data_IF_301466581367
#
_entry.id   IF_301466581367
#
_cell.length_a   1.000
_cell.length_b   1.000
_cell.length_c   1.000
_cell.angle_alpha   90.00
_cell.angle_beta   90.00
_cell.angle_gamma   90.00
#
_symmetry.space_group_name_H-M   'P 1'
#
loop_
_entity.id
_entity.type
_entity.pdbx_description
1 polymer ?
#
# COMPACT_ATOMS: atom_id res chain seq x y z
N UNK A 1 -36.54 74.88 46.94
CA UNK A 1 -37.67 74.36 46.25
C UNK A 1 -36.96 74.06 44.44
N UNK A 2 -36.29 72.63 44.55
CA UNK A 2 -36.00 71.72 43.62
C UNK A 2 -35.90 70.68 43.28
N UNK A 3 -37.14 70.43 42.19
CA UNK A 3 -37.65 69.05 41.73
C UNK A 3 -36.37 68.67 40.91
N UNK A 4 -36.60 67.05 41.76
CA UNK A 4 -35.77 66.00 41.08
C UNK A 4 -36.68 65.16 40.63
N UNK A 5 -36.21 65.09 39.13
CA UNK A 5 -36.76 64.11 38.18
C UNK A 5 -36.13 62.65 37.98
N UNK A 6 -36.67 61.68 38.46
CA UNK A 6 -36.44 59.90 38.29
C UNK A 6 -36.53 60.20 36.79
N UNK A 7 -35.30 59.33 36.37
CA UNK A 7 -35.23 58.75 35.04
C UNK A 7 -35.19 57.35 35.18
N UNK A 8 -36.38 56.79 34.66
CA UNK A 8 -36.18 55.36 34.93
C UNK A 8 -35.35 54.52 33.95
N UNK A 9 -34.49 53.79 34.29
CA UNK A 9 -33.58 52.78 33.12
C UNK A 9 -34.23 51.37 32.48
N UNK A 10 -34.18 51.37 31.46
CA UNK A 10 -35.19 50.04 30.77
C UNK A 10 -33.74 49.04 30.44
N UNK A 11 -33.12 48.56 31.77
CA UNK A 11 -32.17 47.05 31.13
C UNK A 11 -32.61 46.26 29.93
N UNK A 12 -32.39 46.16 28.50
CA UNK A 12 -32.47 45.57 27.90
C UNK A 12 -31.27 44.47 28.14
N UNK A 13 -31.76 43.02 28.22
CA UNK A 13 -31.34 41.98 28.48
C UNK A 13 -30.95 41.24 26.88
N UNK A 14 -29.56 41.26 26.76
CA UNK A 14 -29.44 41.00 25.41
C UNK A 14 -29.06 39.38 25.86
N UNK A 15 -29.85 38.44 25.33
CA UNK A 15 -30.01 36.85 25.14
C UNK A 15 -28.91 36.58 24.29
N UNK A 16 -27.54 35.94 24.41
CA UNK A 16 -26.39 35.68 23.89
C UNK A 16 -26.93 34.07 23.58
N UNK A 17 -27.53 34.12 22.35
CA UNK A 17 -27.48 32.28 22.03
C UNK A 17 -25.87 31.86 21.76
N UNK A 18 -24.95 31.26 22.43
CA UNK A 18 -24.51 30.24 22.45
C UNK A 18 -24.49 28.72 21.26
N UNK A 19 -24.20 29.34 20.11
CA UNK A 19 -24.24 28.10 19.44
C UNK A 19 -23.06 26.86 19.36
N UNK A 20 -23.80 25.61 20.11
CA UNK A 20 -23.01 24.78 20.98
C UNK A 20 -22.74 24.30 19.07
N UNK A 21 -21.70 24.05 18.47
CA UNK A 21 -21.03 23.60 17.37
C UNK A 21 -21.14 22.11 17.82
N UNK A 22 -21.84 21.35 17.03
CA UNK A 22 -21.89 19.51 17.12
C UNK A 22 -20.45 19.28 16.60
N UNK A 23 -19.67 19.00 17.46
CA UNK A 23 -18.65 18.05 16.44
C UNK A 23 -19.23 17.31 15.29
N UNK A 24 -18.73 17.71 14.29
CA UNK A 24 -19.63 17.26 12.92
C UNK A 24 -18.69 16.27 13.00
N UNK A 25 -18.71 14.56 13.26
CA UNK A 25 -18.49 12.91 13.31
C UNK A 25 -18.38 12.66 11.42
N UNK A 26 -16.39 13.21 11.76
CA UNK A 26 -15.63 12.67 10.56
C UNK A 26 -16.09 11.42 10.39
N UNK A 27 -17.07 11.06 9.61
CA UNK A 27 -17.50 9.66 8.45
C UNK A 27 -16.01 9.19 8.25
N UNK A 28 -15.24 7.95 8.93
CA UNK A 28 -14.38 7.30 8.63
C UNK A 28 -14.36 6.85 6.95
N UNK A 29 -13.59 7.69 5.95
CA UNK A 29 -14.18 6.72 4.58
C UNK A 29 -13.68 5.56 4.35
N UNK A 30 -14.30 4.78 4.09
CA UNK A 30 -14.15 3.16 4.00
C UNK A 30 -12.75 3.43 2.96
N UNK A 31 -12.16 2.30 3.48
CA UNK A 31 -10.89 2.06 2.92
C UNK A 31 -10.93 1.06 0.93
N UNK A 32 -10.46 2.32 0.76
CA UNK A 32 -10.97 1.77 -1.01
C UNK A 32 -10.66 0.45 -1.65
N UNK A 33 -11.35 -0.58 -2.18
CA UNK A 33 -11.13 -2.04 -2.80
C UNK A 33 -11.64 -1.84 -3.84
N UNK A 34 -10.57 -3.06 -4.36
CA UNK A 34 -9.95 -3.44 -5.87
C UNK A 34 -10.79 -4.83 -6.40
N UNK A 35 -11.55 -5.45 -7.12
CA UNK A 35 -11.91 -6.11 -7.38
C UNK A 35 -10.76 -6.99 -8.57
N UNK A 36 -10.21 -7.83 -8.76
CA UNK A 36 -9.95 -8.51 -9.57
C UNK A 36 -10.63 -9.65 -10.19
N UNK A 37 -10.68 -9.50 -11.39
CA UNK A 37 -11.29 -11.08 -12.37
C UNK A 37 -10.14 -11.51 -13.13
N UNK A 38 -9.97 -12.69 -12.53
CA UNK A 38 -9.01 -13.79 -13.24
C UNK A 38 -9.19 -14.70 -13.86
N UNK A 39 -8.36 -15.60 -14.67
CA UNK A 39 -8.46 -16.93 -15.05
C UNK A 39 -9.00 -17.91 -14.15
N UNK A 40 -8.73 -17.55 -12.58
CA UNK A 40 -8.57 -18.63 -11.62
C UNK A 40 -10.04 -18.76 -10.61
N UNK A 41 -10.24 -17.24 -10.72
CA UNK A 41 -11.60 -16.92 -9.91
C UNK A 41 -11.36 -15.09 -9.88
N UNK A 42 -11.98 -14.90 -9.01
CA UNK A 42 -12.24 -13.39 -8.24
C UNK A 42 -11.78 -13.20 -6.86
N UNK A 43 -10.91 -12.17 -6.63
CA UNK A 43 -10.43 -11.85 -5.27
C UNK A 43 -10.73 -10.00 -4.90
N UNK A 44 -10.84 -10.06 -4.08
CA UNK A 44 -10.49 -8.42 -3.58
C UNK A 44 -10.04 -8.02 -2.86
N UNK A 45 -9.34 -6.83 -3.01
CA UNK A 45 -7.75 -5.93 -2.25
C UNK A 45 -8.83 -4.76 -1.35
N UNK A 46 -8.11 -4.66 -0.81
CA UNK A 46 -8.43 -3.73 0.01
C UNK A 46 -6.78 -2.98 0.30
N UNK A 47 -7.13 -1.69 -0.20
CA UNK A 47 -5.86 -0.26 -0.12
C UNK A 47 -5.72 0.69 0.93
N UNK A 48 -4.82 0.99 1.69
CA UNK A 48 -4.26 1.96 2.50
C UNK A 48 -4.00 3.55 2.20
N UNK A 49 -4.25 4.29 1.32
CA UNK A 49 -4.17 5.47 1.06
C UNK A 49 -3.79 6.30 2.57
N UNK A 50 -3.87 6.19 3.92
CA UNK A 50 -3.63 6.59 5.38
C UNK A 50 -2.44 5.99 5.62
N UNK A 51 -1.82 5.09 4.89
CA UNK A 51 -0.23 4.56 4.98
C UNK A 51 1.05 4.57 4.04
N UNK A 52 0.07 4.20 2.93
CA UNK A 52 1.09 4.45 1.56
C UNK A 52 0.38 5.19 0.57
N UNK A 53 0.08 6.59 0.80
CA UNK A 53 -0.58 7.68 -0.32
C UNK A 53 -0.54 7.35 -1.47
N UNK A 54 0.80 8.03 -1.82
CA UNK A 54 1.47 7.86 -3.23
C UNK A 54 1.57 6.64 -3.66
N UNK A 55 1.82 5.30 -3.35
CA UNK A 55 1.88 4.09 -3.60
C UNK A 55 0.64 3.56 -4.51
N UNK A 56 -0.74 3.65 -3.19
CA UNK A 56 -2.11 3.70 -3.15
C UNK A 56 -2.78 4.91 -4.40
N UNK A 57 -2.22 5.98 -4.66
CA UNK A 57 -2.87 6.72 -5.60
C UNK A 57 -2.53 6.37 -6.81
N UNK A 58 -1.01 5.81 -7.63
CA UNK A 58 -0.53 5.00 -8.70
C UNK A 58 -1.08 3.63 -8.53
N UNK A 59 -1.52 3.15 -8.15
CA UNK A 59 -1.64 1.47 -8.14
C UNK A 59 -3.73 2.11 -8.56
N UNK A 60 -4.13 2.65 -8.28
CA UNK A 60 -5.84 3.32 -8.23
C UNK A 60 -5.72 4.01 -9.06
N UNK A 61 -4.89 4.83 -9.86
CA UNK A 61 -4.84 5.05 -11.33
C UNK A 61 -4.33 4.40 -12.53
N UNK A 62 -3.53 2.86 -12.02
CA UNK A 62 -3.30 1.63 -13.15
C UNK A 62 -4.52 1.31 -12.80
N UNK A 63 -5.48 1.13 -11.97
CA UNK A 63 -6.62 0.49 -12.10
C UNK A 63 -7.81 1.41 -13.12
N UNK A 64 -8.02 2.53 -12.64
CA UNK A 64 -8.64 3.72 -13.67
C UNK A 64 -7.80 3.39 -15.23
N UNK A 65 -7.29 3.39 -15.38
CA UNK A 65 -6.47 3.00 -16.94
C UNK A 65 -6.65 2.00 -17.31
N UNK A 66 -6.50 0.84 -16.63
CA UNK A 66 -7.22 -0.60 -17.39
C UNK A 66 -5.96 -1.32 -17.12
N UNK A 67 -4.92 -0.81 -16.71
CA UNK A 67 -3.57 -1.19 -17.49
C UNK A 67 -3.47 -2.65 -17.00
N UNK A 68 -4.19 -3.32 -16.14
CA UNK A 68 -4.18 -4.58 -15.38
C UNK A 68 -4.50 -5.63 -16.04
N UNK A 69 -5.99 -4.89 -16.83
CA UNK A 69 -6.89 -6.10 -18.13
C UNK A 69 -5.85 -6.74 -19.00
N UNK A 70 -6.21 -7.74 -19.38
CA UNK A 70 -5.45 -8.62 -19.74
C UNK A 70 -3.67 -8.61 -19.49
N UNK A 71 -3.24 -8.74 -18.49
CA UNK A 71 -1.80 -8.60 -17.81
C UNK A 71 -2.13 -9.70 -17.14
N UNK A 72 -1.16 -10.79 -17.11
CA UNK A 72 -0.56 -12.40 -16.05
C UNK A 72 0.09 -11.75 -14.71
N UNK A 73 -0.45 -13.09 -14.23
CA UNK A 73 0.76 -13.71 -12.70
C UNK A 73 2.31 -14.15 -13.66
N UNK A 74 2.92 -13.37 -13.47
CA UNK A 74 4.55 -13.53 -14.61
C UNK A 74 5.73 -14.43 -13.59
N UNK A 75 5.19 -13.99 -12.30
CA UNK A 75 5.84 -15.00 -11.27
C UNK A 75 5.20 -15.36 -10.16
N UNK A 76 5.28 -16.81 -9.98
CA UNK A 76 4.86 -17.34 -9.18
C UNK A 76 5.74 -18.32 -7.99
N UNK A 77 5.84 -18.45 -7.03
CA UNK A 77 6.48 -18.83 -6.05
C UNK A 77 5.87 -19.69 -4.67
N UNK A 78 5.55 -20.78 -4.52
CA UNK A 78 4.48 -21.38 -4.00
C UNK A 78 4.52 -21.11 -2.73
N UNK A 79 5.44 -20.90 -2.09
CA UNK A 79 5.94 -20.35 -0.41
C UNK A 79 6.55 -19.12 -0.17
N UNK A 80 6.20 -17.99 -1.25
CA UNK A 80 7.28 -16.66 -1.08
C UNK A 80 5.53 -16.19 -1.89
N UNK A 81 5.24 -15.93 -2.96
CA UNK A 81 4.32 -14.70 -3.58
C UNK A 81 3.82 -15.01 -4.62
N UNK A 82 2.80 -14.23 -5.39
CA UNK A 82 2.69 -14.38 -6.25
C UNK A 82 2.57 -13.07 -7.26
N UNK A 83 3.11 -12.32 -8.35
CA UNK A 83 3.49 -11.09 -8.88
C UNK A 83 3.29 -11.16 -10.18
N UNK A 84 2.67 -10.23 -10.33
CA UNK A 84 1.85 -9.92 -11.72
C UNK A 84 1.62 -8.09 -11.92
N UNK A 85 0.88 -8.00 -13.22
CA UNK A 85 0.50 -6.17 -13.29
C UNK A 85 1.67 -5.36 -14.33
N UNK A 86 2.64 -6.38 -15.22
CA UNK A 86 3.16 -6.02 -15.41
C UNK A 86 3.55 -6.34 -16.71
N UNK A 87 3.14 -7.97 -17.44
CA UNK A 87 3.88 -8.57 -18.53
C UNK A 87 2.46 -8.79 -19.27
N UNK A 88 2.13 -8.83 -20.25
CA UNK A 88 1.06 -9.89 -21.18
C UNK A 88 0.84 -10.51 -21.33
N UNK A 89 0.34 -11.39 -21.96
CA UNK A 89 0.53 -13.05 -22.63
C UNK A 89 1.84 -13.32 -23.52
N UNK A 90 2.17 -12.43 -24.07
CA UNK A 90 3.90 -12.80 -24.85
C UNK A 90 5.05 -12.36 -24.32
N UNK A 91 4.57 -12.14 -22.77
CA UNK A 91 5.65 -11.67 -22.17
C UNK A 91 6.68 -10.37 -22.94
N UNK A 92 5.37 -8.88 -23.30
CA UNK A 92 5.74 -7.89 -23.14
C UNK A 92 5.40 -7.01 -22.22
N UNK A 93 6.22 -6.35 -21.77
CA UNK A 93 6.03 -5.38 -20.92
C UNK A 93 5.18 -4.43 -20.72
N UNK A 94 3.72 -3.81 -20.43
CA UNK A 94 3.37 -3.16 -20.85
C UNK A 94 4.13 -1.86 -20.46
N UNK A 95 3.59 -0.32 -20.84
CA UNK A 95 3.87 0.90 -20.45
C UNK A 95 3.96 1.39 -19.31
N UNK A 96 5.09 1.99 -18.82
CA UNK A 96 4.42 2.42 -17.40
C UNK A 96 4.04 4.00 -17.71
N UNK A 97 3.80 4.77 -16.43
CA UNK A 97 3.88 5.91 -15.93
C UNK A 97 5.12 5.74 -15.04
N UNK A 98 5.73 7.32 -15.15
CA UNK A 98 7.40 7.25 -13.89
C UNK A 98 6.64 6.58 -12.77
N UNK A 99 8.34 6.43 -11.92
CA UNK A 99 8.11 5.34 -11.11
C UNK A 99 7.71 6.27 -9.68
N UNK A 100 7.77 5.56 -8.42
CA UNK A 100 6.87 6.06 -7.32
C UNK A 100 8.37 6.43 -6.06
N UNK A 101 8.46 7.26 -5.20
CA UNK A 101 9.15 7.47 -4.47
C UNK A 101 8.66 5.95 -3.37
N UNK A 102 9.75 5.44 -2.33
CA UNK A 102 9.64 4.56 -1.86
C UNK A 102 8.99 4.92 -0.29
N UNK A 103 7.52 3.87 -0.39
CA UNK A 103 6.85 4.48 1.08
C UNK A 103 7.45 3.72 2.24
N UNK A 104 7.40 2.52 2.12
CA UNK A 104 7.35 1.16 3.01
C UNK A 104 7.55 1.13 4.27
N UNK A 105 9.16 2.20 4.60
CA UNK A 105 9.56 2.25 6.24
C UNK A 105 8.39 3.42 6.71
N UNK A 106 7.54 4.86 5.47
CA UNK A 106 6.32 5.42 6.46
C UNK A 106 5.01 4.82 7.04
N UNK A 107 4.98 3.82 5.58
CA UNK A 107 3.68 2.47 6.12
C UNK A 107 3.58 2.59 7.26
N UNK A 108 5.14 1.48 7.50
CA UNK A 108 5.16 0.42 8.68
C UNK A 108 5.35 1.77 10.17
N UNK A 109 5.77 2.66 9.81
CA UNK A 109 5.94 3.35 11.39
C UNK A 109 4.32 3.94 11.54
N UNK A 110 3.67 4.64 10.48
CA UNK A 110 2.29 4.94 10.66
C UNK A 110 1.13 3.35 11.17
N UNK A 111 2.02 2.35 11.51
CA UNK A 111 0.84 0.99 12.05
C UNK A 111 0.42 0.18 10.60
N UNK A 112 0.77 0.28 9.14
CA UNK A 112 0.57 0.01 8.36
C UNK A 112 1.14 -1.37 8.45
N UNK A 113 0.33 -2.62 7.77
CA UNK A 113 0.64 -4.25 7.71
C UNK A 113 2.19 -4.83 7.32
N UNK A 114 2.85 -5.78 8.03
CA UNK A 114 3.93 -6.00 7.59
C UNK A 114 3.90 -6.94 5.88
N UNK A 115 4.61 -7.31 5.46
CA UNK A 115 4.68 -8.27 4.49
C UNK A 115 4.12 -9.95 5.23
N UNK A 116 3.03 -9.94 5.62
CA UNK A 116 2.40 -11.10 5.94
C UNK A 116 1.60 -11.86 4.93
N UNK A 117 1.09 -13.06 5.20
CA UNK A 117 -0.01 -13.65 4.10
C UNK A 117 -1.15 -12.73 3.98
N UNK A 118 -1.67 -12.15 2.37
CA UNK A 118 -2.58 -12.17 1.37
C UNK A 118 -2.59 -10.58 1.47
N UNK A 119 -1.29 -9.53 1.72
CA UNK A 119 -0.79 -8.58 1.89
C UNK A 119 -0.34 -8.45 0.56
N UNK A 120 -0.98 -6.92 0.17
CA UNK A 120 -0.11 -6.52 -1.44
C UNK A 120 0.88 -5.70 -1.01
N UNK A 121 2.41 -5.89 -1.75
CA UNK A 121 3.50 -4.65 -1.61
C UNK A 121 3.73 -4.52 -2.84
N UNK A 122 4.52 -3.30 -3.15
CA UNK A 122 4.83 -3.05 -4.97
C UNK A 122 6.25 -3.88 -5.04
N UNK A 123 6.14 -4.49 -6.40
CA UNK A 123 7.89 -4.95 -6.71
C UNK A 123 8.25 -4.13 -7.24
N UNK A 124 10.13 -3.55 -7.14
CA UNK A 124 10.88 -2.98 -7.78
C UNK A 124 11.80 -3.36 -7.98
N UNK A 125 12.84 -3.02 -8.87
CA UNK A 125 14.48 -3.28 -8.98
C UNK A 125 15.79 -3.04 -7.51
N UNK A 126 16.24 -3.25 -7.78
CA UNK A 126 17.47 -2.61 -6.40
C UNK A 126 17.30 -1.82 -6.12
N UNK A 127 16.97 -0.40 -7.07
CA UNK A 127 16.63 1.19 -7.15
C UNK A 127 15.36 1.02 -5.76
N UNK A 128 15.27 1.65 -4.43
CA UNK A 128 13.95 1.64 -3.68
C UNK A 128 13.06 2.95 -4.39
N UNK A 129 13.32 3.29 -5.14
CA UNK A 129 12.17 4.04 -5.70
C UNK A 129 12.44 3.90 -7.41
N UNK A 130 12.22 2.68 -7.98
CA UNK A 130 11.81 2.31 -9.04
C UNK A 130 10.06 1.56 -9.35
N UNK A 131 9.75 1.17 -8.07
CA UNK A 131 8.06 1.10 -7.95
C UNK A 131 7.41 1.73 -9.21
N UNK A 132 6.67 0.76 -10.10
CA UNK A 132 6.02 1.26 -10.99
C UNK A 132 4.37 0.68 -11.01
N UNK A 133 4.11 -0.16 -11.63
CA UNK A 133 2.61 -0.65 -12.15
C UNK A 133 2.73 -1.96 -11.41
N UNK A 134 3.96 -2.98 -11.16
CA UNK A 134 3.79 -4.25 -10.81
C UNK A 134 3.55 -4.10 -9.23
N UNK A 135 3.08 -5.36 -8.46
CA UNK A 135 2.70 -5.79 -7.05
C UNK A 135 2.81 -7.23 -7.02
N UNK A 136 3.00 -7.66 -5.82
CA UNK A 136 2.70 -9.17 -5.39
C UNK A 136 1.97 -8.84 -4.48
N UNK A 137 1.47 -9.96 -4.45
CA UNK A 137 0.96 -10.72 -3.12
C UNK A 137 1.72 -12.26 -1.88
N UNK A 138 1.39 -11.45 -1.15
CA UNK A 138 2.22 -12.83 -0.21
C UNK A 138 1.60 -13.80 0.56
N UNK A 139 2.32 -15.13 -0.12
CA UNK A 139 1.31 -16.69 -0.12
C UNK A 139 1.91 -16.99 1.34
N UNK A 140 2.33 -16.21 2.04
CA UNK A 140 3.53 -16.47 3.19
C UNK A 140 4.00 -15.18 4.28
N UNK A 141 4.08 -15.61 5.37
CA UNK A 141 4.61 -14.80 5.97
C UNK A 141 6.61 -14.39 5.68
N UNK A 142 6.59 -13.00 5.71
CA UNK A 142 8.09 -12.61 4.22
C UNK A 142 8.74 -11.95 4.93
N UNK A 143 8.91 -11.96 6.71
CA UNK A 143 9.78 -10.90 7.27
C UNK A 143 10.83 -10.15 7.07
N UNK A 144 12.03 -10.53 5.99
CA UNK A 144 12.74 -10.71 5.21
C UNK A 144 12.43 -9.10 3.99
N UNK A 145 11.21 -9.66 3.93
CA UNK A 145 10.60 -7.78 2.56
C UNK A 145 9.91 -6.82 3.40
N UNK A 146 10.30 -7.00 4.70
CA UNK A 146 9.63 -5.44 5.68
C UNK A 146 10.81 -4.87 5.96
N UNK A 147 10.52 -3.17 5.37
CA UNK A 147 11.05 -2.01 5.84
C UNK A 147 11.61 -2.58 7.12
N UNK A 148 13.05 -1.65 7.33
CA UNK A 148 13.73 -1.30 8.57
C UNK A 148 13.43 0.00 8.61
N UNK A 149 13.02 0.04 10.69
CA UNK A 149 12.93 1.35 11.04
C UNK A 149 14.23 1.58 11.58
N UNK A 150 14.44 2.71 11.24
CA UNK A 150 15.99 3.30 11.79
C UNK A 150 15.97 4.60 12.35
N UNK A 151 15.99 3.77 14.02
CA UNK A 151 15.93 4.71 15.17
C UNK A 151 16.32 6.52 15.06
N UNK A 152 15.89 7.04 15.64
CA UNK A 152 15.95 8.78 15.80
C UNK A 152 17.32 9.11 16.46
N UNK A 153 18.16 9.61 15.72
CA UNK A 153 19.89 10.25 16.31
C UNK A 153 20.57 10.16 14.93
N UNK A 154 21.63 10.90 14.86
CA UNK A 154 22.92 10.46 14.54
C UNK A 154 24.41 10.66 14.77
N UNK A 155 24.81 9.87 15.48
CA UNK A 155 24.47 8.28 15.18
C UNK A 155 23.41 7.55 15.49
N UNK A 156 22.89 7.27 14.49
CA UNK A 156 22.49 5.87 14.94
C UNK A 156 22.20 4.99 16.18
N UNK A 157 22.04 4.98 17.16
CA UNK A 157 22.53 4.55 18.49
C UNK A 157 22.76 3.01 18.36
N UNK A 158 21.42 2.47 18.14
CA UNK A 158 21.21 1.10 18.35
C UNK A 158 20.41 0.46 17.30
N UNK A 159 20.22 -0.66 16.13
CA UNK A 159 19.01 -1.46 15.31
C UNK A 159 19.72 -2.48 14.82
N UNK A 160 18.65 -3.21 14.70
CA UNK A 160 18.79 -4.53 14.41
C UNK A 160 18.65 -4.38 12.87
N UNK A 161 19.23 -5.78 11.87
CA UNK A 161 18.95 -5.74 10.15
C UNK A 161 19.36 -6.96 10.47
N UNK A 162 18.43 -8.21 9.69
CA UNK A 162 19.02 -9.43 9.36
C UNK A 162 19.56 -10.23 10.64
N UNK A 163 19.10 -10.06 11.63
CA UNK A 163 19.52 -10.64 12.94
C UNK A 163 20.75 -10.38 13.51
N UNK A 164 21.15 -9.07 12.97
CA UNK A 164 22.63 -8.55 13.56
C UNK A 164 22.64 -7.10 14.24
N UNK A 165 22.80 -6.72 15.01
CA UNK A 165 22.41 -5.59 16.06
C UNK A 165 24.13 -4.82 15.44
N UNK A 166 23.53 -3.19 15.16
CA UNK A 166 24.40 -2.24 14.65
C UNK A 166 24.20 -1.07 15.69
N UNK A 167 25.29 -0.90 16.11
CA UNK A 167 25.36 -0.01 17.12
C UNK A 167 26.46 1.31 16.31
N UNK A 168 25.72 2.58 17.10
CA UNK A 168 26.41 3.83 16.28
C UNK A 168 26.72 4.36 14.79
N UNK A 169 25.58 3.69 13.93
CA UNK A 169 25.95 3.92 12.17
C UNK A 169 25.56 5.36 12.17
N UNK A 170 26.58 5.96 11.14
CA UNK A 170 26.76 7.10 10.82
C UNK A 170 25.05 7.10 9.99
N UNK A 171 23.80 7.64 10.54
CA UNK A 171 22.56 8.14 9.59
C UNK A 171 22.62 8.48 8.26
N UNK A 172 23.69 9.01 7.57
CA UNK A 172 23.52 9.28 5.98
C UNK A 172 24.25 7.21 5.39
N UNK A 173 24.63 6.34 6.25
CA UNK A 173 25.14 5.12 4.89
C UNK A 173 23.92 4.46 5.19
N UNK A 174 22.88 4.86 6.19
CA UNK A 174 21.63 3.86 7.06
C UNK A 174 20.04 4.10 5.66
N UNK A 175 20.24 5.81 5.75
CA UNK A 175 19.41 6.30 4.68
C UNK A 175 19.15 6.08 3.06
N UNK A 176 20.33 5.75 2.47
CA UNK A 176 20.96 5.26 1.53
C UNK A 176 21.29 4.26 1.10
N UNK A 177 20.84 3.04 2.02
CA UNK A 177 21.36 1.79 2.06
C UNK A 177 20.14 1.20 1.58
N UNK A 178 19.74 0.37 0.27
CA UNK A 178 18.91 0.00 -0.19
C UNK A 178 18.11 -1.03 0.11
N UNK A 179 19.08 -2.21 0.99
CA UNK A 179 18.98 -3.40 1.47
C UNK A 179 17.97 -2.94 2.71
N UNK A 180 17.44 -1.70 3.41
CA UNK A 180 16.69 -1.06 4.40
C UNK A 180 15.29 -0.98 4.06
N UNK A 181 15.04 -0.73 2.90
CA UNK A 181 14.07 0.20 2.32
C UNK A 181 12.87 -1.38 2.62
N UNK A 182 13.18 -2.80 2.24
CA UNK A 182 12.35 -3.63 2.00
C UNK A 182 11.62 -3.60 1.19
N UNK A 183 9.93 -3.90 0.86
CA UNK A 183 9.03 -3.22 0.11
C UNK A 183 7.82 -2.85 0.67
N UNK A 184 6.59 -1.86 -0.06
CA UNK A 184 5.94 -1.10 0.62
C UNK A 184 4.69 -2.11 0.63
N UNK A 185 4.43 -2.41 1.47
CA UNK A 185 2.83 -2.93 1.55
C UNK A 185 1.62 -1.72 1.70
N UNK A 186 0.86 -1.81 0.53
CA UNK A 186 -0.23 -0.92 0.58
C UNK A 186 -1.78 -1.61 0.24
N UNK A 187 -1.80 -2.75 0.54
CA UNK A 187 -3.09 -2.99 0.78
C UNK A 187 -2.88 -4.80 0.95
N UNK A 188 -4.06 -5.43 1.20
CA UNK A 188 -4.48 -6.73 1.54
C UNK A 188 -5.73 -7.37 0.52
N UNK A 189 -5.49 -8.46 0.79
CA UNK A 189 -6.49 -9.73 0.08
C UNK A 189 -7.73 -9.55 1.37
N UNK A 190 -9.13 -9.19 0.80
CA UNK A 190 -10.08 -9.43 1.57
C UNK A 190 -11.14 -10.03 1.58
N UNK A 191 -11.37 -10.68 0.10
CA UNK A 191 -11.77 -11.83 0.03
C UNK A 191 -11.62 -12.66 -1.50
N UNK A 192 -11.37 -13.66 -1.32
CA UNK A 192 -10.86 -14.58 -2.65
C UNK A 192 -9.51 -15.19 -2.30
N UNK A 193 -9.31 -15.03 -1.17
CA UNK A 193 -7.74 -15.68 -1.11
C UNK A 193 -8.01 -17.23 -1.61
N UNK A 194 -8.44 -18.33 -0.82
CA UNK A 194 -8.76 -19.25 -1.84
C UNK A 194 -8.31 -19.38 -3.59
N UNK A 195 -8.72 -18.18 -4.17
CA UNK A 195 -8.54 -17.92 -5.45
C UNK A 195 -6.75 -17.77 -5.62
N UNK A 196 -6.20 -16.72 -4.87
CA UNK A 196 -4.63 -16.63 -4.70
C UNK A 196 -3.80 -17.89 -4.21
N UNK A 197 -4.50 -18.94 -3.19
CA UNK A 197 -3.83 -20.25 -3.05
C UNK A 197 -4.61 -21.15 -4.17
N UNK A 198 -5.24 -20.76 -5.30
CA UNK A 198 -5.32 -21.69 -6.35
C UNK A 198 -3.82 -21.33 -7.55
N UNK A 199 -3.82 -19.74 -7.48
CA UNK A 199 -2.78 -19.16 -8.25
C UNK A 199 -1.29 -19.76 -7.84
N UNK A 200 -1.22 -19.65 -6.44
CA UNK A 200 0.09 -20.03 -5.80
C UNK A 200 0.60 -21.46 -6.17
N UNK A 201 -0.40 -22.46 -6.50
CA UNK A 201 -0.75 -23.67 -6.56
C UNK A 201 -0.38 -24.46 -8.01
N UNK A 202 -0.53 -23.27 -9.11
CA UNK A 202 -0.15 -23.77 -10.46
C UNK A 202 1.02 -24.01 -10.65
N UNK A 203 1.60 -25.00 -11.49
CA UNK A 203 2.91 -25.75 -11.97
C UNK A 203 3.44 -24.58 -13.07
N UNK A 204 4.43 -23.99 -12.91
CA UNK A 204 5.72 -23.16 -12.88
C UNK A 204 7.23 -23.94 -13.26
N UNK A 205 7.32 -23.26 -14.45
CA UNK A 205 8.68 -23.23 -14.94
C UNK A 205 9.49 -21.95 -16.34
N UNK A 206 9.97 -22.47 -16.96
CA UNK A 206 10.68 -21.25 -17.84
C UNK A 206 9.33 -21.01 -18.75
N UNK A 207 9.48 -19.40 -19.08
CA UNK A 207 8.63 -19.04 -19.75
C UNK A 207 8.99 -17.49 -20.05
N UNK A 208 8.54 -16.97 -21.50
CA UNK A 208 9.31 -16.36 -22.07
C UNK A 208 10.65 -15.69 -21.73
N UNK A 209 11.22 -14.30 -21.30
CA UNK A 209 12.39 -14.02 -20.79
C UNK A 209 13.06 -14.93 -19.41
N UNK A 210 11.93 -15.29 -18.81
CA UNK A 210 12.12 -15.71 -17.42
C UNK A 210 12.68 -17.15 -17.46
N UNK A 211 13.96 -17.80 -16.75
CA UNK A 211 14.35 -19.26 -16.84
C UNK A 211 13.90 -19.96 -15.74
N UNK A 212 12.78 -19.24 -14.76
CA UNK A 212 11.47 -19.95 -13.86
C UNK A 212 10.63 -19.16 -13.15
N UNK A 213 10.11 -20.10 -12.42
CA UNK A 213 8.73 -18.94 -11.75
C UNK A 213 7.89 -19.15 -12.59
N UNK A 214 7.37 -19.11 -13.85
CA UNK A 214 6.39 -18.74 -14.77
C UNK A 214 5.08 -19.95 -14.57
N UNK A 215 3.92 -19.43 -14.47
CA UNK A 215 2.75 -20.28 -14.65
C UNK A 215 2.88 -21.23 -16.11
N UNK A 216 2.79 -21.92 -15.93
CA UNK A 216 2.85 -23.23 -16.83
C UNK A 216 1.30 -22.77 -18.12
N UNK A 217 0.49 -22.79 -17.43
CA UNK A 217 -0.85 -22.25 -18.31
C UNK A 217 -0.90 -20.66 -17.60
N UNK A 218 -0.60 -19.58 -18.56
CA UNK A 218 -1.09 -18.20 -18.39
C UNK A 218 -1.94 -18.20 -16.77
N UNK A 219 -2.07 -17.27 -16.01
CA UNK A 219 -2.89 -16.58 -15.50
C UNK A 219 -3.04 -15.15 -15.38
N UNK A 220 -4.36 -15.17 -15.96
CA UNK A 220 -4.75 -13.69 -16.54
C UNK A 220 -5.42 -12.91 -15.46
N UNK A 221 -5.14 -11.58 -15.42
CA UNK A 221 -5.79 -10.93 -14.92
C UNK A 221 -6.55 -10.00 -15.63
N UNK A 222 -8.05 -10.08 -15.89
CA UNK A 222 -9.58 -10.33 -16.98
C UNK A 222 -9.82 -8.86 -16.79
N UNK A 223 -9.76 -8.43 -15.16
CA UNK A 223 -9.66 -7.22 -15.12
C UNK A 223 -9.46 -6.62 -13.92
N UNK A 224 -9.22 -5.44 -13.46
CA UNK A 224 -9.22 -4.81 -12.34
C UNK A 224 -10.06 -3.26 -12.39
N UNK A 225 -11.03 -3.53 -10.96
CA UNK A 225 -12.64 -2.63 -11.13
C UNK A 225 -12.51 -1.89 -9.37
N UNK A 226 -12.53 -0.38 -9.15
CA UNK A 226 -12.64 0.08 -8.34
C UNK A 226 -14.34 -0.61 -7.46
N UNK A 227 -14.18 -0.84 -6.13
CA UNK A 227 -15.69 -1.42 -6.12
C UNK A 227 -16.14 -0.61 -4.67
N UNK A 228 -17.21 -0.52 -4.55
CA UNK A 228 -18.09 0.33 -3.51
C UNK A 228 -17.88 -0.78 -2.17
#
# INVERSE_FOLDING_TARGET
MISVKRRKLLGAAVLALAAIGLPGTASAQSAPKVKFVTSEGDFVVEVYPDKAPKTVANFLQYVKDKHYDGTIFHRVISNFMVQGGGFDASYAQKPTRPSIVHEGQEALAKGGPKNVVGTLAMARTNDPNSASSQFFINVKDNDFLNPTIIPAGDPVPKFEFQGQTYTNVPREQLVNAPQLFGYTVFGKVVSGMDVVNKIKAVPTGAGGPFPTDVPKTPVFIKSATLVS
#
